data_IF_310818967254
#
_entry.id   IF_310818967254
#
_cell.length_a   1.000
_cell.length_b   1.000
_cell.length_c   1.000
_cell.angle_alpha   90.00
_cell.angle_beta   90.00
_cell.angle_gamma   90.00
#
_symmetry.space_group_name_H-M   'P 1'
#
loop_
_entity.id
_entity.type
_entity.pdbx_description
1 polymer ?
#
# COMPACT_ATOMS: atom_id res chain seq x y z
N UNK A 1 -25.57 -1.45 15.46
CA UNK A 1 -24.78 -2.65 14.63
C UNK A 1 -24.30 -3.73 16.36
N UNK A 2 -23.47 -5.09 16.20
CA UNK A 2 -23.54 -5.52 17.92
C UNK A 2 -21.81 -5.02 17.74
N UNK A 3 -21.04 -4.61 18.70
CA UNK A 3 -19.75 -4.22 18.75
C UNK A 3 -18.88 -5.50 19.22
N UNK A 4 -19.12 -6.21 18.66
CA UNK A 4 -18.27 -7.86 18.34
C UNK A 4 -16.99 -7.99 17.27
N UNK A 5 -15.54 -8.23 17.31
CA UNK A 5 -15.17 -8.76 16.44
C UNK A 5 -15.26 -8.97 15.01
N UNK A 6 -14.88 -8.08 13.92
CA UNK A 6 -14.98 -9.00 12.71
C UNK A 6 -14.77 -10.14 12.51
N UNK A 7 -15.11 -10.93 11.90
CA UNK A 7 -14.75 -12.43 11.59
C UNK A 7 -13.79 -12.09 10.21
N UNK A 8 -13.19 -12.70 9.65
CA UNK A 8 -12.55 -12.96 8.38
C UNK A 8 -13.32 -13.36 7.30
N UNK A 9 -14.14 -14.06 7.54
CA UNK A 9 -15.37 -14.13 7.10
C UNK A 9 -16.59 -13.17 6.67
N UNK A 10 -16.42 -12.52 7.49
CA UNK A 10 -17.59 -11.24 7.31
C UNK A 10 -16.80 -9.93 6.59
N UNK A 11 -15.34 -10.09 6.83
CA UNK A 11 -14.18 -9.27 6.27
C UNK A 11 -14.60 -9.49 4.88
N UNK A 12 -14.24 -10.91 4.43
CA UNK A 12 -14.41 -11.50 2.80
C UNK A 12 -15.84 -11.24 2.09
N UNK A 13 -16.97 -10.78 2.82
CA UNK A 13 -17.97 -10.93 2.55
C UNK A 13 -18.52 -9.48 1.93
N UNK A 14 -17.62 -8.49 3.16
CA UNK A 14 -17.77 -6.69 3.09
C UNK A 14 -17.27 -6.30 1.95
N UNK A 15 -15.61 -6.57 2.01
CA UNK A 15 -14.61 -6.94 0.61
C UNK A 15 -15.47 -6.82 -0.93
N UNK A 16 -16.12 -8.13 -0.41
CA UNK A 16 -16.66 -8.27 -2.07
C UNK A 16 -17.86 -7.27 -2.64
N UNK A 17 -18.80 -6.99 -1.65
CA UNK A 17 -19.81 -5.93 -1.45
C UNK A 17 -19.13 -4.76 -1.97
N UNK A 18 -18.07 -4.07 -1.68
CA UNK A 18 -17.00 -2.94 -1.93
C UNK A 18 -16.69 -2.63 -3.09
N UNK A 19 -16.36 -4.04 -3.47
CA UNK A 19 -15.59 -3.91 -5.04
C UNK A 19 -16.50 -3.89 -5.51
N UNK A 20 -18.06 -5.25 -5.39
CA UNK A 20 -19.05 -5.04 -6.86
C UNK A 20 -19.12 -2.94 -6.75
N UNK A 21 -19.55 -2.51 -5.31
CA UNK A 21 -20.03 -1.20 -5.54
C UNK A 21 -18.79 -0.02 -5.89
N UNK A 22 -18.03 -0.29 -6.30
CA UNK A 22 -16.69 0.21 -6.61
C UNK A 22 -17.01 -0.19 -8.39
N UNK A 23 -17.73 -0.83 -9.28
CA UNK A 23 -17.53 -1.44 -10.16
C UNK A 23 -16.05 -2.09 -10.49
N UNK A 24 -15.20 -2.32 -10.09
CA UNK A 24 -14.26 -3.26 -10.22
C UNK A 24 -14.51 -4.51 -10.47
N UNK A 25 -14.31 -5.25 -11.70
CA UNK A 25 -14.22 -6.07 -12.48
C UNK A 25 -13.18 -6.93 -11.94
N UNK A 26 -11.91 -6.65 -11.86
CA UNK A 26 -10.92 -7.35 -11.25
C UNK A 26 -10.49 -8.12 -9.83
N UNK A 27 -10.68 -9.12 -9.46
CA UNK A 27 -10.54 -9.93 -8.53
C UNK A 27 -9.68 -8.92 -7.66
N UNK A 28 -10.15 -8.95 -6.35
CA UNK A 28 -9.67 -8.18 -5.46
C UNK A 28 -9.90 -9.02 -3.70
N UNK A 29 -8.49 -9.30 -3.61
CA UNK A 29 -8.07 -9.50 -2.00
C UNK A 29 -7.59 -8.22 -0.93
N UNK A 30 -7.47 -8.69 0.40
CA UNK A 30 -7.02 -8.04 1.15
C UNK A 30 -5.55 -7.74 1.15
N UNK A 31 -4.82 -8.78 0.30
CA UNK A 31 -3.37 -8.77 -0.33
C UNK A 31 -3.44 -7.69 -1.62
N UNK A 32 -4.25 -7.91 -2.63
CA UNK A 32 -3.99 -6.94 -3.65
C UNK A 32 -4.72 -5.16 -3.35
N UNK A 33 -5.77 -5.21 -2.48
CA UNK A 33 -5.82 -3.97 -1.68
C UNK A 33 -4.46 -3.29 -1.02
N UNK A 34 -4.08 -4.08 0.08
CA UNK A 34 -2.85 -3.22 0.82
C UNK A 34 -2.03 -3.09 -0.12
N UNK A 35 -1.16 -4.08 -1.21
CA UNK A 35 -0.31 -3.67 -2.42
C UNK A 35 -0.64 -2.26 -3.40
N UNK A 36 -2.02 -2.17 -3.60
CA UNK A 36 -2.43 -0.95 -4.72
C UNK A 36 -2.39 0.35 -3.34
N UNK A 37 -2.70 0.29 -2.17
CA UNK A 37 -2.14 1.70 -1.61
C UNK A 37 -1.15 1.61 -1.07
N UNK A 38 -0.08 0.77 -0.60
CA UNK A 38 1.01 1.03 -1.14
C UNK A 38 1.64 1.69 -2.03
N UNK A 39 1.37 1.10 -3.30
CA UNK A 39 1.61 1.83 -4.55
C UNK A 39 1.15 2.91 -4.75
N UNK A 40 -0.12 3.17 -4.41
CA UNK A 40 -0.90 4.34 -4.48
C UNK A 40 0.23 5.35 -3.72
N UNK A 41 0.19 5.40 -2.60
CA UNK A 41 1.22 6.30 -1.24
C UNK A 41 2.47 6.97 -2.19
N UNK A 42 3.34 5.25 -2.66
CA UNK A 42 4.67 5.93 -3.26
C UNK A 42 4.37 6.70 -4.43
N UNK A 43 3.90 6.44 -5.65
CA UNK A 43 3.69 6.86 -6.47
C UNK A 43 3.59 8.35 -6.40
N UNK A 44 2.13 8.77 -5.25
CA UNK A 44 2.63 10.34 -4.90
C UNK A 44 3.27 11.00 -4.30
N UNK A 45 4.24 10.49 -3.98
CA UNK A 45 5.77 10.80 -3.30
C UNK A 45 5.66 10.74 -1.44
N UNK A 46 4.54 9.88 -1.31
CA UNK A 46 4.85 9.26 -0.15
C UNK A 46 6.41 9.03 0.28
N UNK A 47 6.72 9.39 1.85
CA UNK A 47 8.14 8.51 2.30
C UNK A 47 7.62 7.16 2.82
N UNK A 48 8.58 6.64 2.44
CA UNK A 48 8.53 4.94 2.52
C UNK A 48 8.71 4.84 3.71
N UNK A 49 9.03 5.50 5.01
CA UNK A 49 8.89 5.17 6.39
C UNK A 49 7.40 5.45 6.69
N UNK A 50 6.58 6.30 6.20
CA UNK A 50 5.20 6.84 6.08
C UNK A 50 4.95 5.30 6.01
N UNK A 51 4.29 5.09 4.52
CA UNK A 51 3.97 3.98 3.97
C UNK A 51 4.12 2.76 5.13
N UNK A 52 5.38 2.08 5.88
CA UNK A 52 5.42 1.12 6.30
C UNK A 52 4.58 1.24 7.87
N UNK A 53 4.71 2.89 8.45
CA UNK A 53 4.09 2.63 9.46
C UNK A 53 2.26 3.06 9.53
N UNK A 54 1.69 3.45 8.40
CA UNK A 54 0.56 3.36 7.82
C UNK A 54 -0.17 1.78 7.88
N UNK A 55 1.34 1.29 7.12
CA UNK A 55 0.75 -0.34 6.65
C UNK A 55 1.01 -1.81 8.14
N UNK A 56 1.56 -1.00 9.12
CA UNK A 56 1.67 -1.75 10.35
C UNK A 56 2.76 -2.60 10.54
N UNK A 57 3.50 -2.67 11.33
CA UNK A 57 4.87 -3.41 11.36
C UNK A 57 4.87 -5.45 11.32
N UNK A 58 3.44 -5.91 11.47
CA UNK A 58 3.46 -7.15 11.49
C UNK A 58 3.30 -7.83 10.51
N UNK A 59 4.31 -7.51 9.40
CA UNK A 59 4.44 -8.32 8.01
C UNK A 59 5.33 -7.84 7.21
N UNK A 60 6.52 -8.25 7.78
CA UNK A 60 7.49 -8.09 6.97
C UNK A 60 7.42 -8.86 5.82
N UNK A 61 6.54 -9.45 5.13
CA UNK A 61 7.00 -10.82 4.06
C UNK A 61 6.67 -9.77 2.84
N UNK A 62 6.56 -8.66 2.71
CA UNK A 62 6.78 -8.31 1.43
C UNK A 62 8.05 -6.88 0.99
N UNK A 63 8.37 -6.72 2.08
CA UNK A 63 9.73 -5.51 2.52
C UNK A 63 10.57 -5.94 1.94
N UNK A 64 11.14 -6.64 0.84
CA UNK A 64 12.32 -6.61 -0.24
C UNK A 64 12.23 -5.97 -0.93
N UNK A 65 11.01 -5.54 -1.57
CA UNK A 65 11.20 -4.62 -3.27
C UNK A 65 11.25 -3.78 -3.07
N UNK A 66 10.57 -2.72 -1.41
CA UNK A 66 10.75 -1.52 -1.55
C UNK A 66 11.97 -0.75 -1.30
N UNK A 67 12.85 -1.40 -0.80
CA UNK A 67 14.04 -0.90 -0.39
C UNK A 67 14.80 -0.57 -1.80
N UNK A 68 14.50 -0.92 -2.99
CA UNK A 68 15.14 -0.91 -4.16
C UNK A 68 14.55 0.75 -4.99
N UNK A 69 13.10 1.07 -4.85
CA UNK A 69 12.58 2.23 -5.38
C UNK A 69 13.20 3.22 -4.33
N UNK A 70 13.52 3.12 -3.54
CA UNK A 70 14.31 4.43 -2.64
C UNK A 70 15.03 4.78 -3.33
N UNK A 71 16.40 4.04 -3.59
CA UNK A 71 17.45 4.62 -4.38
C UNK A 71 17.28 5.20 -5.82
N UNK A 72 16.68 4.43 -6.01
CA UNK A 72 16.56 5.82 -7.92
C UNK A 72 15.86 6.78 -7.66
N UNK A 73 14.54 7.13 -6.86
CA UNK A 73 13.84 8.20 -6.29
C UNK A 73 14.55 9.15 -5.73
N UNK A 74 15.92 8.66 -4.70
CA UNK A 74 16.97 9.68 -4.01
C UNK A 74 17.73 9.98 -5.36
N UNK A 75 18.28 9.23 -5.84
CA UNK A 75 18.84 9.76 -7.07
C UNK A 75 18.05 10.54 -8.04
N UNK A 76 17.11 10.74 -8.34
CA UNK A 76 15.93 11.61 -9.03
C UNK A 76 15.80 12.40 -8.33
N UNK A 77 15.87 12.86 -7.17
CA UNK A 77 15.78 14.29 -6.24
C UNK A 77 17.08 14.96 -6.31
N UNK A 78 18.20 13.98 -5.98
CA UNK A 78 19.66 14.29 -5.87
C UNK A 78 20.03 14.80 -7.08
N UNK A 79 19.58 13.75 -8.55
CA UNK A 79 20.53 15.21 -9.36
C UNK A 79 19.25 16.40 -9.62
N UNK A 80 18.08 16.12 -9.46
CA UNK A 80 17.56 17.60 -9.51
C UNK A 80 17.63 18.51 -8.36
N UNK A 81 18.16 18.35 -7.64
CA UNK A 81 18.05 19.85 -6.49
C UNK A 81 19.76 19.67 -6.29
N UNK A 82 20.81 18.90 -6.75
CA UNK A 82 22.31 18.82 -6.17
C UNK A 82 22.71 20.65 -7.48
N UNK A 83 23.30 21.19 -6.55
CA UNK A 83 23.72 22.43 -7.61
C UNK A 83 25.28 22.00 -8.54
N UNK A 84 25.33 21.06 -8.60
CA UNK A 84 26.65 20.19 -9.12
C UNK A 84 26.28 19.42 -9.28
N UNK A 85 25.45 18.37 -10.04
CA UNK A 85 25.38 17.11 -10.72
C UNK A 85 24.96 17.92 -12.78
#
# INVERSE_FOLDING_TARGET
ERGTPLSRTQFWLRLKQYVQKAGISRPVSPHTLRHSFAVHLLQGGADLRVVQEMLGHASINTTQIYTRVSIDHLREVYMKHHPRA
#
